data_IF_719854340931
#
_entry.id   IF_719854340931
#
_cell.length_a   1.000
_cell.length_b   1.000
_cell.length_c   1.000
_cell.angle_alpha   90.00
_cell.angle_beta   90.00
_cell.angle_gamma   90.00
#
_symmetry.space_group_name_H-M   'P 1'
#
loop_
_entity.id
_entity.type
_entity.pdbx_description
1 polymer ?
#
# COMPACT_ATOMS: atom_id res chain seq x y z
N UNK A 1 -1.93 38.63 -12.13
CA UNK A 1 -2.63 38.76 -10.35
C UNK A 1 -2.10 37.13 -10.45
N UNK A 2 -1.76 37.20 -8.49
CA UNK A 2 -2.33 35.79 -8.02
C UNK A 2 -3.39 35.84 -7.31
N UNK A 3 -4.26 34.60 -7.76
CA UNK A 3 -5.58 34.38 -7.03
C UNK A 3 -5.41 34.08 -5.25
N UNK A 4 -5.58 35.30 -4.61
CA UNK A 4 -5.68 35.65 -3.16
C UNK A 4 -6.82 33.82 -3.06
N UNK A 5 -6.88 33.29 -3.10
CA UNK A 5 -6.94 32.00 -2.37
C UNK A 5 -7.14 31.47 -0.71
N UNK A 6 -7.78 32.21 -0.41
CA UNK A 6 -7.92 32.15 1.27
C UNK A 6 -7.78 31.13 2.18
N UNK A 7 -6.93 31.31 2.94
CA UNK A 7 -6.86 30.41 4.75
C UNK A 7 -6.57 28.93 4.02
N UNK A 8 -5.90 28.40 3.20
CA UNK A 8 -5.78 27.15 2.39
C UNK A 8 -4.87 26.37 3.64
N UNK A 9 -5.46 25.11 3.84
CA UNK A 9 -4.89 23.86 4.35
C UNK A 9 -3.71 23.64 2.81
N UNK A 10 -2.57 23.91 3.95
CA UNK A 10 -1.24 23.64 2.81
C UNK A 10 -0.63 22.15 1.98
N UNK A 11 -0.15 22.50 1.42
CA UNK A 11 -0.01 21.28 0.30
C UNK A 11 0.79 20.02 1.12
N UNK A 12 1.69 20.45 2.18
CA UNK A 12 2.37 19.51 3.07
C UNK A 12 1.01 19.08 4.15
N UNK A 13 0.27 19.28 4.36
CA UNK A 13 -0.99 18.64 5.13
C UNK A 13 -1.62 18.38 4.13
N UNK A 14 -1.97 18.09 3.06
CA UNK A 14 -2.96 17.56 2.00
C UNK A 14 -1.59 16.47 1.96
N UNK A 15 -0.73 16.42 1.77
CA UNK A 15 0.24 15.27 1.07
C UNK A 15 0.58 14.09 2.24
N UNK A 16 0.80 14.98 3.85
CA UNK A 16 -0.02 13.94 5.12
C UNK A 16 -1.06 13.20 5.07
N UNK A 17 -2.26 13.35 5.05
CA UNK A 17 -3.35 12.88 5.23
C UNK A 17 -3.52 12.07 4.16
N UNK A 18 -3.10 12.31 2.64
CA UNK A 18 -2.88 10.91 1.63
C UNK A 18 -1.91 10.05 1.76
N UNK A 19 -1.10 10.41 3.00
CA UNK A 19 -0.23 9.32 3.17
C UNK A 19 1.09 9.53 1.66
N UNK A 20 1.16 10.43 0.89
CA UNK A 20 2.09 10.33 -0.12
C UNK A 20 3.21 11.57 0.26
N UNK A 21 3.27 11.99 1.44
CA UNK A 21 4.56 12.63 2.02
C UNK A 21 5.37 12.26 2.15
N UNK A 22 6.86 12.81 2.06
CA UNK A 22 8.51 12.16 1.88
C UNK A 22 8.47 12.82 2.99
N UNK A 23 9.06 12.30 3.98
CA UNK A 23 9.63 12.90 5.59
C UNK A 23 11.09 12.71 5.13
N UNK A 24 12.24 12.19 3.96
CA UNK A 24 13.28 12.50 3.91
C UNK A 24 13.47 13.28 2.53
N UNK A 25 12.54 14.85 2.26
CA UNK A 25 12.75 15.73 1.18
C UNK A 25 14.40 16.15 1.01
N UNK A 26 15.10 16.10 2.28
CA UNK A 26 16.19 16.87 2.35
C UNK A 26 17.23 15.91 1.64
N UNK A 27 17.16 14.40 0.94
CA UNK A 27 18.07 13.59 0.63
C UNK A 27 17.47 13.61 -0.99
N UNK A 28 16.54 14.66 -1.21
CA UNK A 28 16.43 14.79 -2.45
C UNK A 28 17.39 16.12 -3.21
N UNK A 29 18.55 15.45 -4.18
CA UNK A 29 19.20 15.92 -4.48
C UNK A 29 19.58 17.21 -5.90
N UNK A 30 18.40 16.30 -6.49
CA UNK A 30 18.24 16.15 -8.37
C UNK A 30 18.13 18.36 -7.76
N UNK A 31 18.70 19.41 -9.02
CA UNK A 31 18.99 20.31 -8.86
C UNK A 31 17.45 21.07 -9.06
N UNK A 32 16.27 20.29 -10.12
CA UNK A 32 14.74 20.41 -10.59
C UNK A 32 14.25 20.77 -9.29
N UNK A 33 14.61 20.00 -7.94
CA UNK A 33 13.70 20.44 -6.53
C UNK A 33 13.98 21.04 -6.17
N UNK A 34 15.24 21.98 -6.43
CA UNK A 34 15.68 23.65 -5.89
C UNK A 34 15.34 24.52 -6.17
N UNK A 35 14.32 25.30 -5.64
CA UNK A 35 13.84 26.59 -6.32
C UNK A 35 13.14 26.65 -7.38
N UNK A 36 12.40 25.66 -7.71
CA UNK A 36 10.87 25.42 -7.95
C UNK A 36 9.68 25.65 -7.72
N UNK A 37 8.90 25.94 -8.16
CA UNK A 37 7.49 26.05 -7.50
C UNK A 37 7.10 24.72 -7.83
N UNK A 38 7.13 23.98 -8.91
CA UNK A 38 7.00 23.00 -9.09
C UNK A 38 7.37 21.44 -8.94
N UNK A 39 8.47 21.40 -8.61
CA UNK A 39 9.19 20.29 -8.01
C UNK A 39 9.30 20.49 -6.64
N UNK A 40 8.15 19.67 -5.84
CA UNK A 40 8.24 19.36 -4.22
C UNK A 40 8.91 18.55 -3.53
N UNK A 41 10.07 18.60 -3.39
CA UNK A 41 10.64 17.43 -2.58
C UNK A 41 9.57 16.37 -1.49
N UNK A 42 8.56 17.25 -0.73
CA UNK A 42 7.99 16.58 0.06
C UNK A 42 6.76 15.99 -0.88
N UNK A 43 6.42 16.13 -2.23
CA UNK A 43 5.95 15.05 -2.73
C UNK A 43 6.37 13.88 -3.37
N UNK A 44 6.51 12.91 -2.16
CA UNK A 44 6.90 11.51 -2.51
C UNK A 44 6.53 10.70 -3.95
N UNK A 45 4.98 10.96 -4.50
CA UNK A 45 4.86 10.11 -5.93
C UNK A 45 5.98 11.32 -6.68
N UNK A 46 5.83 12.95 -6.69
CA UNK A 46 6.54 13.39 -7.72
C UNK A 46 7.90 13.16 -7.62
N UNK A 47 8.65 12.65 -6.41
CA UNK A 47 10.34 12.61 -6.59
C UNK A 47 10.25 11.36 -7.05
N UNK A 48 9.54 9.98 -6.83
CA UNK A 48 9.63 8.55 -7.40
C UNK A 48 9.40 9.11 -9.27
N UNK A 49 8.56 9.50 -9.82
CA UNK A 49 8.00 9.86 -11.01
C UNK A 49 9.39 10.39 -11.75
N UNK A 50 9.71 11.57 -11.33
CA UNK A 50 10.63 12.24 -12.23
C UNK A 50 12.34 11.04 -11.78
N UNK A 51 12.09 10.65 -10.26
CA UNK A 51 13.64 9.44 -10.63
C UNK A 51 13.50 8.17 -11.84
N UNK A 52 12.41 7.71 -11.93
CA UNK A 52 11.93 6.79 -13.07
C UNK A 52 11.95 7.48 -14.12
N UNK A 53 12.02 9.12 -14.30
CA UNK A 53 12.16 9.83 -16.18
C UNK A 53 13.14 9.98 -16.15
N UNK A 54 14.24 10.16 -15.35
CA UNK A 54 16.01 9.88 -15.35
C UNK A 54 16.55 8.83 -15.53
N UNK A 55 16.52 7.86 -15.06
CA UNK A 55 16.72 6.96 -15.88
C UNK A 55 16.04 6.04 -16.65
N UNK A 56 14.86 6.59 -17.48
CA UNK A 56 14.15 6.58 -18.64
C UNK A 56 14.57 7.01 -19.39
N UNK A 57 14.16 8.24 -19.54
CA UNK A 57 14.32 9.36 -20.36
C UNK A 57 15.99 10.27 -20.49
N UNK A 58 16.66 10.22 -19.27
CA UNK A 58 17.96 11.02 -19.64
C UNK A 58 18.93 9.53 -19.32
N UNK A 59 18.43 8.28 -19.01
CA UNK A 59 19.77 7.64 -19.28
C UNK A 59 20.58 7.62 -17.88
N UNK A 60 19.98 8.02 -16.96
CA UNK A 60 20.97 8.11 -15.73
C UNK A 60 21.10 6.66 -14.85
N UNK A 61 22.30 6.55 -14.50
CA UNK A 61 22.56 4.72 -13.89
C UNK A 61 21.35 4.63 -12.92
N UNK A 62 20.79 3.82 -12.78
CA UNK A 62 20.19 3.11 -11.40
C UNK A 62 20.61 3.55 -10.30
N UNK A 63 22.29 3.67 -10.41
CA UNK A 63 22.88 3.94 -8.96
C UNK A 63 22.89 5.60 -8.44
N UNK A 64 23.04 6.07 -9.51
CA UNK A 64 23.64 7.95 -9.60
C UNK A 64 21.37 8.26 -9.24
N UNK A 65 20.58 7.53 -10.23
CA UNK A 65 18.95 8.02 -10.02
C UNK A 65 18.90 8.32 -7.97
N UNK A 66 19.14 6.76 -7.79
CA UNK A 66 18.58 5.73 -6.51
C UNK A 66 19.50 6.99 -5.54
N UNK A 67 20.52 7.07 -5.85
CA UNK A 67 21.56 8.48 -4.68
C UNK A 67 20.80 9.47 -5.06
N UNK A 68 20.65 10.24 -6.13
CA UNK A 68 20.32 11.52 -6.31
C UNK A 68 18.60 11.68 -5.43
N UNK A 69 17.84 10.70 -5.50
CA UNK A 69 16.33 11.10 -5.08
C UNK A 69 16.23 10.59 -3.57
N UNK A 70 17.36 9.86 -2.85
CA UNK A 70 17.21 9.61 -1.19
C UNK A 70 16.99 8.37 -1.37
N UNK A 71 16.90 7.39 -2.40
CA UNK A 71 16.39 6.00 -2.43
C UNK A 71 17.17 4.99 -2.12
N UNK A 72 16.80 3.56 -2.06
CA UNK A 72 17.77 2.43 -2.61
C UNK A 72 17.53 2.22 -3.65
N UNK A 73 18.37 1.28 -4.36
CA UNK A 73 18.29 0.57 -5.54
C UNK A 73 17.12 -0.70 -5.73
N UNK A 74 16.77 -1.08 -4.25
CA UNK A 74 15.41 -1.86 -4.56
C UNK A 74 14.21 -0.96 -3.99
N UNK A 75 14.25 0.18 -3.85
CA UNK A 75 12.99 0.83 -3.45
C UNK A 75 12.91 1.03 -5.44
N UNK A 76 14.06 1.63 -6.23
CA UNK A 76 14.10 2.05 -7.87
C UNK A 76 12.98 1.17 -8.10
N UNK A 77 13.63 -0.27 -7.91
CA UNK A 77 13.06 -1.21 -8.85
C UNK A 77 11.72 -1.69 -8.42
N UNK A 78 11.11 -1.77 -7.16
CA UNK A 78 10.00 -1.51 -6.45
C UNK A 78 9.24 -0.13 -7.37
N UNK A 79 8.79 0.62 -7.42
CA UNK A 79 8.54 1.70 -7.59
C UNK A 79 8.22 1.57 -9.53
N UNK A 80 9.71 1.48 -10.21
CA UNK A 80 9.17 0.64 -11.29
C UNK A 80 8.56 -0.02 -11.64
N UNK A 81 8.54 -1.03 -11.40
CA UNK A 81 7.80 -2.29 -11.57
C UNK A 81 6.11 -2.33 -11.13
N UNK A 82 5.99 -0.88 -10.24
CA UNK A 82 5.16 -0.38 -9.78
C UNK A 82 3.81 0.37 -10.99
N UNK A 83 4.79 1.36 -11.08
CA UNK A 83 4.52 2.40 -12.13
C UNK A 83 4.18 1.83 -13.41
N UNK A 84 5.20 0.42 -14.16
CA UNK A 84 5.40 -0.23 -15.10
C UNK A 84 3.69 -0.73 -15.28
N UNK A 85 3.33 -1.71 -14.11
CA UNK A 85 1.85 -1.93 -13.68
C UNK A 85 0.70 -0.91 -13.76
N UNK A 86 0.90 0.30 -12.98
CA UNK A 86 0.05 1.06 -12.82
C UNK A 86 -0.23 2.19 -12.42
N UNK A 87 0.85 2.91 -13.90
CA UNK A 87 1.13 4.03 -13.99
C UNK A 87 1.21 4.87 -12.97
N UNK A 88 0.92 6.42 -12.69
CA UNK A 88 1.43 7.31 -11.56
C UNK A 88 0.58 6.75 -10.49
N UNK A 89 -0.53 6.18 -10.32
CA UNK A 89 -0.97 4.77 -9.12
C UNK A 89 -0.69 4.05 -8.40
N UNK A 90 0.68 3.44 -9.28
CA UNK A 90 1.13 2.31 -8.53
C UNK A 90 2.65 3.17 -7.82
N UNK A 91 2.93 4.30 -8.15
CA UNK A 91 3.65 5.58 -6.65
C UNK A 91 3.01 5.40 -6.04
N UNK A 92 2.00 5.36 -5.20
CA UNK A 92 1.18 6.10 -4.40
C UNK A 92 1.08 4.88 -3.17
N UNK A 93 2.01 5.50 -2.06
CA UNK A 93 2.34 4.64 -0.82
C UNK A 93 1.03 3.77 -0.59
N UNK A 94 0.50 2.20 -0.43
CA UNK A 94 -0.13 1.78 -0.55
C UNK A 94 -0.49 1.64 1.63
N UNK A 95 -1.89 2.16 1.96
CA UNK A 95 -2.09 2.03 2.98
C UNK A 95 -1.40 0.74 4.01
N UNK A 96 -0.21 1.08 4.85
CA UNK A 96 0.16 0.13 5.69
C UNK A 96 -1.35 -0.33 6.68
N UNK A 97 -1.95 -1.42 6.28
CA UNK A 97 -2.57 -2.66 7.36
C UNK A 97 -2.29 -3.99 6.96
N UNK A 98 -2.73 -4.87 7.52
CA UNK A 98 -3.04 -6.42 7.59
C UNK A 98 -3.19 -6.90 6.51
N UNK A 99 -2.85 -7.65 5.52
CA UNK A 99 -3.19 -7.93 3.90
C UNK A 99 -4.07 -9.39 4.44
N UNK A 100 -5.07 -8.76 5.08
CA UNK A 100 -6.00 -9.76 5.18
C UNK A 100 -6.06 -10.51 6.45
N UNK A 101 -6.21 -11.56 6.98
CA UNK A 101 -6.30 -12.55 8.09
C UNK A 101 -5.30 -13.28 7.94
N UNK A 102 -4.25 -13.52 8.65
CA UNK A 102 -3.23 -14.19 8.19
C UNK A 102 -2.85 -15.62 8.57
N UNK A 103 -4.38 -16.11 9.64
CA UNK A 103 -4.90 -17.39 9.35
C UNK A 103 -5.92 -17.53 9.00
N UNK A 104 -6.09 -17.48 7.58
CA UNK A 104 -7.20 -17.51 7.20
C UNK A 104 -6.67 -17.74 5.89
N UNK A 105 -6.37 -18.83 4.80
CA UNK A 105 -6.21 -19.25 4.08
C UNK A 105 -7.93 -19.89 3.32
N UNK A 106 -7.20 -20.46 2.01
CA UNK A 106 -8.35 -21.01 1.57
C UNK A 106 -8.56 -22.68 1.81
N UNK A 107 -7.97 -23.24 2.41
CA UNK A 107 -7.63 -24.36 3.10
C UNK A 107 -8.56 -24.16 4.36
N UNK A 108 -8.58 -23.69 5.33
CA UNK A 108 -9.22 -23.11 6.10
C UNK A 108 -10.66 -22.57 5.75
N UNK A 109 -10.54 -22.02 4.44
CA UNK A 109 -12.02 -21.21 3.84
C UNK A 109 -13.13 -22.84 3.70
N UNK A 110 -12.37 -23.67 2.82
CA UNK A 110 -12.84 -24.79 2.45
C UNK A 110 -13.61 -25.87 3.50
N UNK A 111 -12.30 -25.93 4.85
CA UNK A 111 -12.86 -26.91 5.83
C UNK A 111 -13.94 -26.20 6.49
N UNK A 112 -14.03 -24.91 6.48
CA UNK A 112 -15.42 -24.45 6.91
C UNK A 112 -16.70 -24.84 6.67
N UNK A 113 -16.56 -24.74 4.89
CA UNK A 113 -17.63 -24.66 4.02
C UNK A 113 -17.80 -26.04 4.15
N UNK A 114 -17.34 -26.74 3.66
CA UNK A 114 -17.38 -28.24 3.69
C UNK A 114 -18.35 -28.75 5.08
N UNK A 115 -18.41 -28.25 6.02
CA UNK A 115 -19.04 -28.38 7.55
C UNK A 115 -20.14 -27.57 8.02
N UNK A 116 -20.89 -27.05 6.37
CA UNK A 116 -22.14 -26.06 6.86
C UNK A 116 -23.33 -26.92 6.20
N UNK A 117 -24.63 -26.68 6.77
CA UNK A 117 -25.55 -27.48 6.41
C UNK A 117 -26.92 -26.17 5.61
N UNK A 118 -27.15 -25.92 4.83
CA UNK A 118 -28.24 -25.19 4.30
C UNK A 118 -29.16 -25.28 5.58
N UNK A 119 -29.46 -24.01 5.41
CA UNK A 119 -30.67 -23.66 6.30
C UNK A 119 -30.51 -24.20 8.11
N UNK A 120 -29.34 -24.57 8.63
CA UNK A 120 -28.79 -24.63 9.80
C UNK A 120 -28.51 -23.58 10.49
N UNK A 121 -28.31 -23.18 11.69
CA UNK A 121 -27.19 -22.23 12.42
C UNK A 121 -25.99 -22.61 12.60
N UNK A 122 -25.17 -21.43 12.06
CA UNK A 122 -23.76 -21.70 11.94
C UNK A 122 -23.20 -21.73 13.46
N UNK A 123 -22.31 -23.35 13.97
CA UNK A 123 -22.08 -23.75 14.70
C UNK A 123 -20.90 -22.98 15.25
N UNK A 124 -20.46 -21.46 15.37
CA UNK A 124 -19.42 -20.95 15.14
C UNK A 124 -18.12 -21.52 16.19
N UNK A 125 -18.60 -21.51 17.57
CA UNK A 125 -17.61 -22.55 18.52
C UNK A 125 -17.06 -23.95 18.31
N UNK A 126 -18.44 -24.49 17.56
CA UNK A 126 -17.66 -25.68 17.34
C UNK A 126 -16.81 -25.91 16.60
N UNK A 127 -17.02 -25.41 15.30
CA UNK A 127 -15.70 -25.00 14.72
C UNK A 127 -14.32 -24.35 14.41
N UNK A 128 -14.39 -23.32 15.53
CA UNK A 128 -13.46 -22.86 15.84
C UNK A 128 -12.43 -24.00 16.66
N UNK A 129 -13.00 -25.00 17.29
CA UNK A 129 -12.63 -26.27 17.99
C UNK A 129 -12.22 -27.41 17.24
N UNK A 130 -12.56 -27.62 16.58
CA UNK A 130 -12.64 -28.14 15.27
C UNK A 130 -11.67 -27.87 14.04
N UNK A 131 -11.60 -26.60 13.74
CA UNK A 131 -10.06 -25.93 13.34
C UNK A 131 -9.03 -25.90 13.97
N UNK A 132 -8.95 -25.50 15.51
CA UNK A 132 -7.46 -26.01 15.90
C UNK A 132 -7.41 -27.33 15.90
N UNK A 133 -8.20 -28.54 16.25
CA UNK A 133 -7.83 -29.59 16.01
C UNK A 133 -7.02 -30.42 14.90
N UNK A 134 -8.09 -30.01 13.92
CA UNK A 134 -7.61 -30.27 12.89
C UNK A 134 -6.29 -29.92 11.94
N UNK A 135 -6.85 -28.49 11.96
CA UNK A 135 -5.56 -27.60 11.11
C UNK A 135 -4.56 -26.78 12.07
N UNK A 136 -4.55 -26.51 13.49
CA UNK A 136 -3.57 -26.65 14.79
C UNK A 136 -3.48 -25.04 14.24
N UNK A 137 -4.80 -24.17 14.00
CA UNK A 137 -5.46 -22.76 13.83
C UNK A 137 -6.36 -22.31 14.80
N UNK A 138 -5.74 -21.39 15.55
CA UNK A 138 -6.84 -20.96 16.73
C UNK A 138 -7.72 -19.53 15.91
N UNK A 139 -8.74 -19.76 15.51
CA UNK A 139 -9.82 -19.32 15.19
C UNK A 139 -10.79 -18.24 16.70
N UNK A 140 -10.68 -17.04 16.17
CA UNK A 140 -12.13 -16.42 17.29
C UNK A 140 -13.49 -17.51 16.74
N UNK A 141 -14.71 -17.72 17.46
CA UNK A 141 -15.75 -18.40 16.78
C UNK A 141 -16.48 -16.38 16.13
N UNK A 142 -16.10 -15.50 16.00
CA UNK A 142 -16.67 -14.38 15.70
C UNK A 142 -15.83 -13.79 14.44
N UNK A 143 -14.64 -14.51 14.08
CA UNK A 143 -14.00 -14.50 12.81
C UNK A 143 -14.46 -15.85 11.97
N UNK A 144 -15.03 -16.62 12.45
CA UNK A 144 -15.79 -17.78 11.44
C UNK A 144 -17.28 -17.13 11.06
N UNK A 145 -17.75 -16.36 11.94
CA UNK A 145 -19.10 -16.40 11.46
C UNK A 145 -19.41 -15.01 10.50
N UNK A 146 -17.84 -13.89 10.50
CA UNK A 146 -17.88 -12.81 9.73
C UNK A 146 -17.09 -13.74 8.28
N UNK A 147 -16.61 -14.66 7.95
CA UNK A 147 -16.23 -15.04 6.83
C UNK A 147 -17.28 -16.09 6.36
N UNK A 148 -17.80 -16.69 6.81
CA UNK A 148 -19.07 -17.66 6.51
C UNK A 148 -20.53 -16.71 5.65
N UNK A 149 -20.36 -15.20 6.69
CA UNK A 149 -21.60 -14.30 5.84
C UNK A 149 -20.74 -13.56 4.33
N UNK A 150 -19.50 -13.84 4.89
CA UNK A 150 -18.94 -13.08 3.63
C UNK A 150 -19.48 -13.70 2.38
N UNK A 151 -19.15 -15.17 2.44
CA UNK A 151 -19.05 -16.13 1.63
C UNK A 151 -20.75 -16.13 0.75
N UNK A 152 -21.40 -16.65 1.84
CA UNK A 152 -23.22 -16.57 1.51
C UNK A 152 -24.08 -15.70 0.69
N UNK A 153 -23.07 -14.71 0.15
CA UNK A 153 -23.45 -13.72 -0.23
C UNK A 153 -23.74 -13.37 -1.63
#
# INVERSE_FOLDING_TARGET
>A
MPAKYGGKRSKMDALIDEGTFNPNSEKVRDPKFRGSEFFDPHDAVQVKYEMLRRVSVDNVSVTDASDEYGVSRPTYYQAKANFDTRGIAGLVPAKPGPRGPHKVDDEVLAFLQARLVAGEPVRARELAKLVRIELDVALHPRTIERLLKKTIR
#
